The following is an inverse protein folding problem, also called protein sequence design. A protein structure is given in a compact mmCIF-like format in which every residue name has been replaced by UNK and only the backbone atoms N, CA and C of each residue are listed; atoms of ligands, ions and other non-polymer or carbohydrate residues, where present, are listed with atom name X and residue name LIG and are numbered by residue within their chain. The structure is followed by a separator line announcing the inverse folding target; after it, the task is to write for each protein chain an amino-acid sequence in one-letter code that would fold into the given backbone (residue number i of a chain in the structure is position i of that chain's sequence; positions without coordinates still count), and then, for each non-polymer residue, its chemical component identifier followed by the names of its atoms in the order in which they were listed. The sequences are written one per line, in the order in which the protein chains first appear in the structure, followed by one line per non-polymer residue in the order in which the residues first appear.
data_IF_859713938377
#
_entry.id   IF_859713938377
#
_cell.length_a   1.000
_cell.length_b   1.000
_cell.length_c   1.000
_cell.angle_alpha   90.00
_cell.angle_beta   90.00
_cell.angle_gamma   90.00
#
_symmetry.space_group_name_H-M   'P 1'
#
loop_
_entity.id
_entity.type
_entity.pdbx_description
1 polymer ?
#
# COMPACT_ATOMS: atom_id res chain seq x y z
N UNK A 1 -7.46 -1.79 -16.64
CA UNK A 1 -8.60 -1.86 -17.36
C UNK A 1 -8.61 -0.74 -18.60
N UNK A 2 -8.49 0.32 -17.86
CA UNK A 2 -8.94 2.10 -18.21
C UNK A 2 -7.24 1.75 -19.45
N UNK A 3 -6.54 1.58 -19.26
CA UNK A 3 -5.30 1.01 -20.18
C UNK A 3 -4.98 0.65 -21.42
N UNK A 4 -5.79 -0.47 -20.78
CA UNK A 4 -5.75 -1.90 -21.90
C UNK A 4 -7.67 -2.18 -22.09
N UNK A 5 -8.34 -0.96 -23.16
CA UNK A 5 -9.70 -1.21 -22.83
C UNK A 5 -10.25 -2.26 -23.83
N UNK A 6 -9.35 -2.85 -24.51
CA UNK A 6 -9.31 -4.08 -25.23
C UNK A 6 -9.29 -5.50 -25.04
N UNK A 7 -8.52 -5.35 -23.68
CA UNK A 7 -8.40 -6.76 -22.90
C UNK A 7 -9.53 -7.23 -22.31
N UNK A 8 -9.75 -8.53 -22.06
CA UNK A 8 -10.79 -8.76 -20.94
C UNK A 8 -9.82 -9.16 -20.26
N UNK A 9 -10.82 -8.56 -19.21
CA UNK A 9 -10.26 -8.65 -17.39
C UNK A 9 -11.18 -9.60 -16.66
N UNK A 10 -10.44 -10.71 -15.96
CA UNK A 10 -11.22 -11.30 -14.97
C UNK A 10 -10.49 -11.14 -13.62
N UNK A 11 -11.47 -10.63 -12.81
CA UNK A 11 -11.17 -9.54 -11.61
C UNK A 11 -11.20 -10.91 -10.58
N UNK A 12 -10.42 -11.08 -9.59
CA UNK A 12 -10.40 -11.78 -8.21
C UNK A 12 -11.22 -11.06 -7.57
N UNK A 13 -11.93 -11.61 -6.73
CA UNK A 13 -13.15 -11.07 -5.59
C UNK A 13 -12.22 -10.72 -4.15
N UNK A 14 -11.00 -10.70 -4.10
CA UNK A 14 -9.95 -10.51 -2.59
C UNK A 14 -9.86 -8.55 -2.85
N UNK A 15 -9.61 -8.80 -1.61
CA UNK A 15 -9.65 -7.04 -0.90
C UNK A 15 -8.89 -7.79 0.03
N UNK A 16 -8.24 -5.87 0.27
CA UNK A 16 -7.27 -5.86 1.30
C UNK A 16 -8.24 -5.09 2.36
N UNK A 17 -8.25 -5.97 3.76
CA UNK A 17 -9.16 -5.29 4.93
C UNK A 17 -8.77 -3.93 5.60
N UNK A 18 -7.44 -3.71 5.27
CA UNK A 18 -7.13 -2.62 5.92
C UNK A 18 -7.21 -1.28 4.88
N UNK A 19 -6.76 -1.82 3.46
CA UNK A 19 -7.52 -0.21 2.68
C UNK A 19 -9.17 -0.15 2.84
N UNK A 20 -9.44 -1.69 2.91
CA UNK A 20 -11.35 -1.72 2.51
C UNK A 20 -11.83 -0.68 4.08
N UNK A 21 -11.49 -0.59 4.90
CA UNK A 21 -11.55 -0.04 6.54
C UNK A 21 -11.51 1.22 6.43
N UNK A 22 -10.65 1.39 5.34
CA UNK A 22 -10.49 3.32 5.45
C UNK A 22 -11.81 3.62 4.52
N UNK A 23 -12.57 4.59 5.34
CA UNK A 23 -13.95 5.32 4.88
C UNK A 23 -13.95 6.73 4.43
N UNK A 24 -14.43 7.42 3.39
CA UNK A 24 -14.42 8.72 2.68
C UNK A 24 -14.65 9.42 4.10
N UNK A 25 -15.71 8.92 4.93
CA UNK A 25 -15.94 10.15 6.20
C UNK A 25 -15.10 10.36 7.07
N UNK A 26 -14.04 8.95 7.13
CA UNK A 26 -12.30 9.33 7.89
C UNK A 26 -12.18 10.46 7.12
N UNK A 27 -11.38 10.43 6.16
CA UNK A 27 -10.93 10.88 5.25
C UNK A 27 -11.88 12.44 5.29
N UNK A 28 -12.86 12.58 5.13
CA UNK A 28 -13.18 13.63 5.39
C UNK A 28 -13.04 14.65 6.32
N UNK A 29 -13.29 13.56 7.33
CA UNK A 29 -12.92 14.05 9.12
C UNK A 29 -11.52 14.95 9.31
N UNK A 30 -10.54 13.73 8.45
CA UNK A 30 -9.24 14.34 8.99
C UNK A 30 -9.02 15.26 7.57
N UNK A 31 -9.40 15.77 6.60
CA UNK A 31 -9.31 16.88 5.93
C UNK A 31 -10.15 18.06 6.73
N UNK A 32 -10.82 18.14 7.32
CA UNK A 32 -11.74 19.37 7.73
C UNK A 32 -10.78 19.52 9.17
N UNK A 33 -10.01 19.15 10.24
CA UNK A 33 -9.15 18.72 10.67
C UNK A 33 -7.90 19.67 10.13
N UNK A 34 -7.17 19.07 9.21
CA UNK A 34 -5.95 19.19 8.55
C UNK A 34 -6.45 19.93 7.13
N UNK A 35 -7.21 21.11 7.11
CA UNK A 35 -7.89 21.29 5.61
C UNK A 35 -6.77 21.47 4.59
N UNK A 36 -5.36 21.93 4.89
CA UNK A 36 -3.95 22.05 4.17
C UNK A 36 -3.22 20.67 3.56
N UNK A 37 -3.65 19.62 4.24
CA UNK A 37 -2.96 18.57 4.08
C UNK A 37 -2.88 17.87 2.44
N UNK A 38 -2.69 17.15 1.76
CA UNK A 38 -2.65 16.34 0.84
C UNK A 38 -3.33 15.51 1.22
N UNK A 39 -3.64 14.29 0.50
CA UNK A 39 -4.41 13.10 0.87
C UNK A 39 -3.98 12.32 -0.20
N UNK A 40 -3.15 11.50 0.55
CA UNK A 40 -2.61 9.86 -0.71
C UNK A 40 -2.92 8.81 -0.40
N UNK A 41 -3.90 8.50 -1.05
CA UNK A 41 -4.14 6.94 -0.77
C UNK A 41 -3.81 5.82 -2.04
N UNK A 42 -3.81 4.64 -1.64
CA UNK A 42 -3.86 3.41 -2.02
C UNK A 42 -4.99 2.94 -2.93
N UNK A 43 -4.21 2.72 -4.28
CA UNK A 43 -5.34 2.35 -5.15
C UNK A 43 -6.27 1.18 -5.22
N UNK A 44 -6.25 0.48 -3.51
CA UNK A 44 -7.25 -0.93 -3.20
C UNK A 44 -8.19 -0.45 -2.03
N UNK A 45 -8.04 0.69 -1.67
CA UNK A 45 -9.16 1.90 -1.18
C UNK A 45 -10.88 1.11 -2.25
N UNK A 46 -11.53 1.62 -1.06
CA UNK A 46 -13.03 1.69 -1.75
C UNK A 46 -12.84 3.22 -3.38
N UNK A 47 -13.77 2.76 -4.08
CA UNK A 47 -13.26 4.13 -5.01
C UNK A 47 -13.94 5.47 -4.52
N UNK A 48 -15.06 5.54 -3.64
CA UNK A 48 -15.31 6.88 -3.18
C UNK A 48 -13.93 7.30 -2.27
N UNK A 49 -13.11 6.80 -1.93
CA UNK A 49 -12.21 7.09 -0.60
C UNK A 49 -11.01 7.53 -1.80
N UNK A 50 -10.61 6.75 -2.98
CA UNK A 50 -9.96 7.05 -4.03
C UNK A 50 -10.17 8.75 -4.83
N UNK A 51 -11.29 8.71 -4.97
CA UNK A 51 -11.88 9.95 -5.69
C UNK A 51 -12.02 10.96 -4.56
N UNK A 52 -11.32 10.98 -3.46
CA UNK A 52 -10.48 11.94 -2.09
C UNK A 52 -9.41 12.13 -2.79
N UNK A 53 -8.56 11.09 -3.01
CA UNK A 53 -7.10 11.59 -2.54
C UNK A 53 -6.76 12.85 -4.08
N UNK A 54 -5.78 13.39 -3.74
CA UNK A 54 -4.72 14.23 -4.31
C UNK A 54 -3.26 13.39 -4.84
N UNK A 55 -3.60 12.76 -4.34
CA UNK A 55 -2.90 11.58 -4.83
C UNK A 55 -2.88 10.17 -4.90
N UNK A 56 -3.14 8.90 -6.09
CA UNK A 56 -3.65 7.72 -5.59
C UNK A 56 -2.39 6.70 -6.29
N UNK A 57 -1.51 6.23 -5.64
CA UNK A 57 -0.68 5.14 -5.73
C UNK A 57 0.18 4.03 -4.73
N UNK A 58 0.85 3.63 -5.11
CA UNK A 58 1.61 2.24 -4.55
C UNK A 58 2.04 2.47 -3.02
N UNK A 59 2.73 1.92 -2.03
CA UNK A 59 3.05 2.63 -1.30
C UNK A 59 4.49 3.24 -1.29
N UNK A 60 5.22 2.97 -2.10
CA UNK A 60 6.46 3.42 -2.67
C UNK A 60 6.10 4.66 -3.31
N UNK A 61 5.24 4.53 -4.22
CA UNK A 61 4.58 5.70 -4.52
C UNK A 61 4.20 6.69 -4.14
N UNK A 62 3.61 6.76 -2.92
CA UNK A 62 3.30 7.61 -1.70
C UNK A 62 4.43 7.75 -1.41
N UNK A 63 5.44 7.58 -0.65
CA UNK A 63 6.53 7.66 0.07
C UNK A 63 7.25 8.43 -0.89
N UNK A 64 7.73 7.95 -2.51
CA UNK A 64 8.15 8.75 -3.63
C UNK A 64 7.43 10.19 -3.67
N UNK A 65 6.20 10.58 -3.96
CA UNK A 65 5.09 11.47 -4.01
C UNK A 65 5.33 12.78 -2.49
N UNK A 66 5.48 11.94 -1.20
CA UNK A 66 5.44 13.33 -0.47
C UNK A 66 6.94 12.95 -0.55
N UNK A 67 7.89 12.76 -0.77
CA UNK A 67 9.28 13.11 -0.82
C UNK A 67 9.62 14.10 -1.98
N UNK A 68 8.98 14.32 -3.22
CA UNK A 68 9.58 15.43 -3.81
C UNK A 68 8.33 16.29 -3.83
N UNK A 69 7.14 15.83 -3.61
CA UNK A 69 6.44 17.29 -2.86
C UNK A 69 6.68 18.21 -2.38
N UNK A 70 6.25 19.51 -2.63
CA UNK A 70 6.38 21.14 -1.98
C UNK A 70 5.46 21.03 -0.67
N UNK A 71 4.80 20.39 -0.55
CA UNK A 71 3.61 20.06 0.85
C UNK A 71 4.38 19.71 1.51
N UNK A 72 4.08 19.79 2.90
CA UNK A 72 4.46 19.53 4.04
C UNK A 72 3.74 18.97 5.23
N UNK A 73 2.28 18.73 5.04
CA UNK A 73 1.11 17.78 5.53
C UNK A 73 0.58 17.62 4.52
N UNK A 74 0.32 16.05 4.88
CA UNK A 74 -0.46 15.00 4.35
C UNK A 74 -1.07 13.59 5.34
N UNK A 75 -2.20 13.39 4.48
CA UNK A 75 -3.05 12.57 5.17
C UNK A 75 -2.75 10.97 4.63
N UNK A 76 -2.61 10.15 5.15
CA UNK A 76 -2.06 8.81 4.78
C UNK A 76 -3.72 7.93 5.05
N UNK A 77 -3.64 7.32 3.32
CA UNK A 77 -4.82 5.78 3.31
C UNK A 77 -4.03 5.14 2.56
N UNK A 78 -3.35 4.64 3.53
CA UNK A 78 -2.69 2.98 3.83
C UNK A 78 -2.27 2.36 5.03
N UNK A 79 -1.85 1.39 5.05
CA UNK A 79 -1.35 0.52 6.59
C UNK A 79 -0.27 1.42 6.94
N UNK A 80 -0.14 1.73 8.51
CA UNK A 80 0.26 2.31 8.49
C UNK A 80 1.92 2.48 9.26
N UNK A 81 2.51 1.62 8.98
CA UNK A 81 3.74 1.03 8.86
C UNK A 81 4.22 2.03 7.59
N UNK A 82 4.07 2.22 6.71
CA UNK A 82 4.30 3.48 5.87
C UNK A 82 4.86 4.43 6.27
N UNK A 83 4.47 5.14 7.51
CA UNK A 83 4.51 6.65 8.60
C UNK A 83 6.11 5.89 9.00
N UNK A 84 6.78 5.11 9.15
CA UNK A 84 8.21 4.90 9.93
C UNK A 84 9.28 5.75 8.75
N UNK A 85 8.82 5.18 7.36
CA UNK A 85 9.77 5.45 6.43
C UNK A 85 9.26 6.69 5.98
N UNK A 86 8.37 7.84 5.75
CA UNK A 86 7.77 8.33 5.40
C UNK A 86 8.48 9.44 6.45
N UNK A 87 8.50 9.68 7.55
CA UNK A 87 9.21 10.53 8.37
C UNK A 87 10.68 10.15 8.54
N UNK A 88 11.28 9.40 8.37
CA UNK A 88 12.96 8.85 8.40
C UNK A 88 12.75 10.15 7.12
N UNK A 89 12.58 10.03 5.79
CA UNK A 89 13.10 10.47 4.54
C UNK A 89 12.43 11.75 4.46
N UNK A 90 11.32 12.01 5.71
CA UNK A 90 11.07 13.43 5.11
C UNK A 90 10.34 14.03 6.74
N UNK A 91 12.08 14.24 7.79
CA UNK A 91 12.31 15.17 8.84
C UNK A 91 11.11 16.06 9.28
N UNK A 92 11.06 17.47 8.29
CA UNK A 92 10.15 18.46 8.08
C UNK A 92 8.58 18.17 7.92
N UNK A 93 8.26 17.11 7.50
CA UNK A 93 6.97 16.91 7.15
C UNK A 93 6.26 15.89 7.99
N UNK A 94 4.68 16.25 8.06
CA UNK A 94 3.78 16.09 8.78
C UNK A 94 3.03 15.12 8.38
N UNK A 95 2.90 13.56 8.97
CA UNK A 95 2.09 12.89 8.36
C UNK A 95 1.03 12.44 9.18
N UNK A 96 -0.37 12.53 8.73
CA UNK A 96 -1.75 12.00 9.97
C UNK A 96 -1.93 11.01 8.93
N UNK A 97 -2.89 9.89 9.91
CA UNK A 97 -3.55 8.72 9.38
C UNK A 97 -4.81 9.01 9.95
N UNK A 98 -5.83 8.54 8.91
CA UNK A 98 -7.53 8.59 8.87
C UNK A 98 -8.03 8.02 9.96
N UNK A 99 -7.42 7.33 10.93
CA UNK A 99 -7.97 6.17 12.24
C UNK A 99 -7.39 5.03 12.52
N UNK A 100 -8.29 4.65 13.62
CA UNK A 100 -7.36 3.56 14.20
C UNK A 100 -7.36 1.82 13.83
N UNK A 101 -7.80 1.90 12.33
CA UNK A 101 -8.29 0.65 11.62
C UNK A 101 -6.98 0.26 10.23
N UNK A 102 -6.28 1.53 10.58
CA UNK A 102 -4.93 1.20 9.54
C UNK A 102 -3.91 0.21 10.08
N UNK A 103 -4.00 -0.91 10.18
CA UNK A 103 -3.34 -1.50 11.36
C UNK A 103 -3.49 -2.98 10.38
N UNK A 104 -2.61 -3.50 9.96
CA UNK A 104 -2.54 -4.54 9.57
C UNK A 104 -2.16 -5.94 10.26
N UNK A 105 -2.96 -6.35 10.74
CA UNK A 105 -2.50 -7.50 12.52
C UNK A 105 -1.44 -8.66 11.67
N UNK A 106 -1.44 -9.52 10.24
CA UNK A 106 -0.89 -10.50 9.62
C UNK A 106 0.73 -9.59 9.54
N UNK A 107 0.88 -8.53 9.06
CA UNK A 107 1.97 -8.07 8.53
C UNK A 107 3.02 -7.61 9.78
N UNK A 108 2.24 -7.50 10.86
CA UNK A 108 2.60 -7.50 12.39
C UNK A 108 3.09 -8.46 13.07
N UNK A 109 3.22 -9.51 12.63
CA UNK A 109 3.49 -11.33 12.91
C UNK A 109 4.81 -11.64 13.07
N UNK A 110 5.13 -10.67 12.20
CA UNK A 110 6.64 -10.77 11.74
C UNK A 110 7.73 -9.61 12.66
N UNK A 111 8.67 -10.72 13.76
CA UNK A 111 9.16 -9.83 15.05
C UNK A 111 10.53 -9.95 14.54
N UNK A 112 11.64 -8.83 14.94
CA UNK A 112 13.02 -8.64 14.49
C UNK A 112 14.25 -9.83 14.80
N UNK A 113 13.47 -11.14 16.14
CA UNK A 113 13.27 -12.26 16.74
C UNK A 113 13.50 -13.14 15.63
N UNK A 114 12.37 -13.15 14.99
CA UNK A 114 12.01 -14.13 13.80
C UNK A 114 12.53 -14.03 12.24
N UNK A 115 12.81 -13.13 12.08
CA UNK A 115 14.26 -12.57 10.85
C UNK A 115 15.49 -12.80 11.38
N UNK A 116 16.14 -12.68 12.48
CA UNK A 116 17.07 -13.39 13.25
C UNK A 116 17.33 -14.70 12.98
N UNK A 117 16.55 -15.52 13.45
CA UNK A 117 16.04 -16.76 13.60
C UNK A 117 16.15 -17.12 12.71
N UNK A 118 15.33 -17.08 11.51
CA UNK A 118 15.26 -17.66 10.49
C UNK A 118 16.25 -17.69 9.33
N UNK A 119 17.09 -16.28 9.64
CA UNK A 119 18.75 -16.26 9.12
C UNK A 119 19.80 -16.56 9.60
N UNK A 120 19.94 -16.54 10.74
CA UNK A 120 20.73 -18.03 11.46
C UNK A 120 20.94 -19.00 11.41
N UNK A 121 19.76 -19.44 11.51
CA UNK A 121 19.37 -20.79 11.31
C UNK A 121 18.97 -21.71 9.98
N UNK A 122 18.63 -20.67 9.32
CA UNK A 122 18.08 -21.32 7.80
C UNK A 122 17.11 -21.88 8.01
N UNK A 123 16.02 -21.24 8.75
CA UNK A 123 15.06 -22.32 9.08
C UNK A 123 13.40 -21.52 7.76
N UNK A 124 12.55 -21.94 8.03
CA UNK A 124 11.56 -22.05 7.47
C UNK A 124 11.38 -21.47 6.06
N UNK A 125 12.38 -22.42 5.47
CA UNK A 125 12.58 -22.10 3.98
C UNK A 125 10.57 -22.58 2.91
N UNK A 126 10.67 -21.68 2.21
CA UNK A 126 9.43 -21.64 1.23
C UNK A 126 9.65 -23.19 0.13
N UNK A 127 9.67 -24.02 0.51
CA UNK A 127 9.48 -25.18 -1.10
C UNK A 127 8.08 -25.45 -1.94
N UNK A 128 7.74 -24.83 -3.14
CA UNK A 128 6.68 -25.10 -4.37
C UNK A 128 7.10 -26.77 -5.03
N UNK A 129 5.70 -27.06 -5.50
CA UNK A 129 6.33 -28.41 -6.85
C UNK A 129 6.65 -27.27 -7.49
N UNK A 130 7.96 -27.57 -8.78
CA UNK A 130 8.48 -27.00 -9.20
C UNK A 130 7.38 -26.90 -10.42
N UNK A 131 6.98 -27.75 -10.94
CA UNK A 131 5.72 -27.55 -11.82
C UNK A 131 4.68 -26.11 -11.80
N UNK A 132 4.31 -26.15 -10.37
CA UNK A 132 3.14 -25.42 -9.88
C UNK A 132 4.33 -23.98 -9.75
N UNK A 133 5.60 -24.06 -9.00
CA UNK A 133 6.75 -22.76 -9.77
C UNK A 133 6.61 -21.89 -10.95
N UNK A 134 6.77 -23.22 -11.83
CA UNK A 134 7.38 -22.58 -13.52
C UNK A 134 5.96 -22.37 -14.09
N UNK A 135 5.09 -22.59 -13.25
CA UNK A 135 3.11 -22.28 -14.27
C UNK A 135 2.67 -21.09 -13.43
N UNK A 136 3.27 -20.78 -12.46
CA UNK A 136 2.98 -19.66 -11.66
C UNK A 136 3.63 -18.03 -12.63
N UNK A 137 5.00 -18.48 -12.42
CA UNK A 137 6.10 -17.80 -12.68
C UNK A 137 6.08 -17.15 -14.40
N UNK A 138 5.13 -18.21 -15.56
CA UNK A 138 4.89 -17.41 -16.67
C UNK A 138 3.85 -16.33 -16.76
N UNK A 139 2.86 -17.11 -15.51
CA UNK A 139 1.68 -15.31 -15.36
C UNK A 139 2.31 -14.20 -14.79
N UNK A 140 3.24 -14.43 -14.05
CA UNK A 140 4.08 -13.22 -13.41
C UNK A 140 4.59 -12.74 -14.50
N UNK A 141 5.70 -13.71 -15.62
CA UNK A 141 6.23 -12.88 -16.47
C UNK A 141 5.74 -12.41 -17.55
N UNK A 142 4.54 -12.71 -17.80
CA UNK A 142 3.32 -12.32 -19.07
C UNK A 142 2.81 -10.92 -18.39
N UNK A 143 2.32 -10.67 -17.30
CA UNK A 143 1.96 -9.31 -16.65
C UNK A 143 3.06 -8.29 -16.47
N UNK A 144 4.26 -8.39 -15.99
CA UNK A 144 5.61 -7.84 -16.24
C UNK A 144 6.02 -7.40 -17.70
N UNK A 145 5.73 -8.28 -18.85
CA UNK A 145 5.36 -7.56 -19.93
C UNK A 145 4.94 -6.64 -20.42
N UNK A 146 3.76 -6.93 -20.00
CA UNK A 146 2.03 -6.10 -20.12
C UNK A 146 2.16 -5.05 -19.75
N UNK A 147 2.96 -4.64 -18.31
CA UNK A 147 3.43 -3.53 -17.72
C UNK A 147 4.17 -2.29 -18.28
N UNK A 148 5.08 -2.65 -18.81
CA UNK A 148 6.01 -1.89 -19.72
C UNK A 148 5.72 -1.29 -20.86
#
# INVERSE_FOLDING_TARGET
GSKLPEKNFIYNDGFCHVHRSITAENVKKAKEVHPEAEVLVHPECTPDVVALGDYVGSTSGIIDYATASDKDVFIICTEMGVLYELKQKNPGKTFYSVGHRQFCPNMKRISLENVRDTLRDMKNQVELPEDLRLNAKKALDEMLRIAQ
#
